data_IF_691377363622
#
_entry.id   IF_691377363622
#
_cell.length_a   1.000
_cell.length_b   1.000
_cell.length_c   1.000
_cell.angle_alpha   90.00
_cell.angle_beta   90.00
_cell.angle_gamma   90.00
#
_symmetry.space_group_name_H-M   'P 1'
#
loop_
_entity.id
_entity.type
_entity.pdbx_description
1 polymer ?
#
# COMPACT_ATOMS: atom_id res chain seq x y z
N UNK A 1 -3.88 10.72 -11.17
CA UNK A 1 -3.57 11.55 -11.94
C UNK A 1 -4.67 12.55 -13.17
N UNK A 2 -6.05 12.50 -13.37
CA UNK A 2 -6.94 12.81 -14.22
C UNK A 2 -7.72 14.19 -12.54
N UNK A 3 -7.49 13.96 -11.24
CA UNK A 3 -8.21 14.63 -10.33
C UNK A 3 -9.30 14.27 -10.07
N UNK A 4 -9.97 12.96 -10.83
CA UNK A 4 -11.38 12.66 -10.54
C UNK A 4 -11.39 12.09 -9.32
N UNK A 5 -10.88 11.53 -8.71
CA UNK A 5 -10.84 11.20 -6.97
C UNK A 5 -9.56 11.16 -6.41
N UNK A 6 -9.77 11.87 -5.30
CA UNK A 6 -8.70 12.00 -4.24
C UNK A 6 -7.72 10.82 -3.77
N UNK A 7 -8.07 9.64 -3.96
CA UNK A 7 -7.33 8.66 -3.67
C UNK A 7 -8.52 7.20 -4.66
N UNK A 8 -7.60 6.00 -5.05
CA UNK A 8 -7.85 4.85 -5.04
C UNK A 8 -7.42 3.57 -4.77
N UNK A 9 -8.22 2.48 -4.50
CA UNK A 9 -7.29 1.20 -4.22
C UNK A 9 -7.50 0.51 -5.21
N UNK A 10 -6.10 -0.52 -5.58
CA UNK A 10 -6.00 -1.55 -6.40
C UNK A 10 -5.79 -2.77 -5.76
N UNK A 11 -5.99 -3.67 -6.37
CA UNK A 11 -4.96 -4.98 -6.24
C UNK A 11 -3.41 -5.02 -7.30
N UNK A 12 -2.46 -5.49 -6.64
CA UNK A 12 -1.07 -5.86 -7.15
C UNK A 12 -0.43 -6.60 -7.41
N UNK A 13 -0.57 -8.05 -7.92
CA UNK A 13 0.22 -9.40 -7.87
C UNK A 13 1.35 -9.11 -8.67
N UNK A 14 1.54 -8.95 -10.06
CA UNK A 14 2.57 -8.28 -11.00
C UNK A 14 3.09 -7.21 -11.15
N UNK A 15 2.58 -6.17 -10.15
CA UNK A 15 2.69 -4.97 -10.33
C UNK A 15 1.93 -3.96 -10.46
N UNK A 16 0.35 -4.51 -10.53
CA UNK A 16 -1.17 -3.72 -11.04
C UNK A 16 -1.39 -2.57 -10.21
N UNK A 17 -0.46 -2.15 -9.40
CA UNK A 17 -0.67 -1.32 -8.76
C UNK A 17 0.63 0.22 -9.15
N UNK A 18 1.53 -0.71 -9.17
CA UNK A 18 2.92 0.24 -8.94
C UNK A 18 2.73 0.58 -10.91
N UNK A 19 2.83 -0.27 -11.49
CA UNK A 19 2.62 -0.11 -12.99
C UNK A 19 1.83 0.62 -13.39
N UNK A 20 0.61 1.12 -12.98
CA UNK A 20 0.22 1.89 -13.91
C UNK A 20 0.43 3.19 -12.81
N UNK A 21 0.64 3.65 -11.76
CA UNK A 21 1.49 4.55 -10.62
C UNK A 21 1.62 5.36 -11.42
N UNK A 22 3.42 4.16 -12.02
CA UNK A 22 4.45 4.79 -12.34
C UNK A 22 3.96 6.07 -14.12
N UNK A 23 3.01 4.47 -14.76
CA UNK A 23 2.92 5.43 -16.29
C UNK A 23 2.09 6.97 -15.81
N UNK A 24 1.06 6.79 -14.82
CA UNK A 24 0.06 8.07 -14.99
C UNK A 24 0.85 9.33 -14.01
N UNK A 25 1.93 8.97 -13.53
CA UNK A 25 2.90 9.58 -12.46
C UNK A 25 1.89 10.21 -10.91
N UNK A 26 1.34 9.13 -10.73
CA UNK A 26 0.37 9.06 -9.51
C UNK A 26 1.77 8.21 -8.56
N UNK A 27 1.49 8.81 -6.95
CA UNK A 27 2.24 7.85 -6.13
C UNK A 27 1.51 6.18 -5.36
N UNK A 28 1.89 5.08 -6.01
CA UNK A 28 1.58 3.65 -5.71
C UNK A 28 2.56 2.78 -4.69
N UNK A 29 1.77 2.25 -3.63
CA UNK A 29 2.17 1.16 -3.06
C UNK A 29 1.61 0.02 -3.23
N UNK A 30 2.71 -1.11 -3.29
CA UNK A 30 2.19 -2.43 -2.87
C UNK A 30 3.03 -2.68 -1.51
N UNK A 31 1.73 -2.91 -0.01
CA UNK A 31 2.57 -3.10 0.98
C UNK A 31 3.05 -4.90 1.03
N UNK A 32 3.16 -5.04 2.32
CA UNK A 32 3.16 -6.57 2.48
C UNK A 32 2.40 -7.18 2.47
N UNK A 33 2.02 -8.22 1.83
CA UNK A 33 0.81 -9.52 1.84
C UNK A 33 -0.10 -9.40 3.46
N UNK A 34 -1.02 -9.09 3.02
CA UNK A 34 -1.79 -9.01 4.28
C UNK A 34 -2.01 -8.30 5.36
N UNK A 35 -0.99 -6.90 5.17
CA UNK A 35 -1.32 -5.80 5.58
C UNK A 35 -2.10 -5.07 5.07
N UNK A 36 -2.99 -4.90 4.43
CA UNK A 36 -4.29 -4.47 4.07
C UNK A 36 -4.91 -5.58 3.48
N UNK A 37 -5.90 -6.35 4.46
CA UNK A 37 -6.42 -7.61 4.17
C UNK A 37 -7.18 -7.19 2.70
N UNK A 38 -7.78 -8.27 2.30
CA UNK A 38 -8.44 -8.77 1.34
C UNK A 38 -9.40 -10.08 1.21
N UNK A 39 -11.06 -9.76 1.36
CA UNK A 39 -11.41 -10.69 1.35
C UNK A 39 -12.83 -10.51 0.45
N UNK A 40 -13.32 -11.07 -0.96
CA UNK A 40 -12.97 -12.71 -1.45
C UNK A 40 -11.76 -12.37 -1.89
N UNK A 41 -10.88 -14.24 -1.90
CA UNK A 41 -9.65 -14.06 -2.22
C UNK A 41 -9.49 -13.98 -3.83
N UNK A 42 -8.46 -13.46 -4.50
CA UNK A 42 -8.35 -13.89 -5.75
C UNK A 42 -7.62 -14.92 -6.18
N UNK A 43 -7.99 -15.67 -7.45
CA UNK A 43 -7.09 -16.83 -7.86
C UNK A 43 -5.58 -16.69 -8.27
N UNK A 44 -4.94 -15.32 -7.44
CA UNK A 44 -3.52 -15.39 -7.20
C UNK A 44 -3.56 -15.15 -5.68
N UNK A 45 -4.11 -15.36 -4.78
CA UNK A 45 -3.92 -14.59 -3.66
C UNK A 45 -2.80 -14.61 -2.86
N UNK A 46 -2.05 -15.21 -3.33
CA UNK A 46 -0.49 -15.33 -2.37
C UNK A 46 0.45 -14.11 -2.90
N UNK A 47 -0.01 -13.57 -4.41
CA UNK A 47 0.35 -12.64 -4.93
C UNK A 47 -0.42 -11.07 -4.79
N UNK A 48 -1.85 -11.31 -4.76
CA UNK A 48 -2.28 -10.23 -4.71
C UNK A 48 -2.39 -9.40 -3.62
N UNK A 49 -2.03 -8.07 -3.39
CA UNK A 49 -2.11 -7.13 -2.71
C UNK A 49 -2.62 -5.79 -2.48
N UNK A 50 -3.97 -5.98 -1.85
CA UNK A 50 -4.13 -4.46 -1.74
C UNK A 50 -3.33 -3.17 -1.60
N UNK A 51 -3.53 -1.87 -2.30
CA UNK A 51 -2.83 -1.06 -2.35
C UNK A 51 -3.74 0.68 -2.88
N UNK A 52 -3.16 1.46 -2.25
CA UNK A 52 -3.78 3.12 -2.36
C UNK A 52 -2.47 3.11 -3.31
N UNK A 53 -3.38 3.96 -4.73
CA UNK A 53 -2.92 5.32 -5.41
C UNK A 53 -3.41 6.10 -5.37
N UNK A 54 -2.52 7.37 -5.15
CA UNK A 54 -2.83 8.71 -4.59
C UNK A 54 -1.85 9.64 -4.98
N UNK A 55 -2.26 10.99 -5.20
CA UNK A 55 -1.53 11.80 -5.04
C UNK A 55 0.49 12.18 -4.24
N UNK A 56 0.47 11.57 -3.03
CA UNK A 56 1.60 11.83 -2.39
C UNK A 56 1.49 10.42 -1.34
N UNK A 57 2.39 10.82 -0.85
CA UNK A 57 3.04 9.95 0.44
C UNK A 57 2.36 9.66 1.36
N UNK A 58 2.22 11.13 1.66
CA UNK A 58 1.22 11.30 3.20
C UNK A 58 0.28 10.37 2.75
N UNK A 59 -0.13 10.85 1.63
CA UNK A 59 -2.43 10.11 1.67
C UNK A 59 -2.14 8.56 1.57
N UNK A 60 -1.05 8.05 1.37
CA UNK A 60 -1.04 6.71 1.18
C UNK A 60 -0.64 6.11 2.46
N UNK A 61 0.10 6.98 3.25
CA UNK A 61 0.36 6.61 4.72
C UNK A 61 -1.13 6.94 5.79
N UNK A 62 -1.64 7.75 5.09
CA UNK A 62 -2.81 7.88 5.90
C UNK A 62 -4.00 6.81 5.67
N UNK A 63 -4.11 6.03 4.20
CA UNK A 63 -5.10 5.05 3.68
C UNK A 63 -3.91 4.10 4.56
N UNK A 64 -3.49 3.61 4.70
CA UNK A 64 -2.40 2.30 5.49
C UNK A 64 -2.89 2.38 6.97
N UNK A 65 -2.95 3.29 7.75
CA UNK A 65 -3.66 3.59 8.71
C UNK A 65 -4.60 3.72 8.86
N UNK A 66 -5.89 3.24 8.22
CA UNK A 66 -7.30 3.11 7.94
C UNK A 66 -7.21 2.16 7.97
N UNK A 67 -7.14 1.30 6.51
CA UNK A 67 -7.04 0.32 5.95
C UNK A 67 -6.33 -1.02 6.37
N UNK A 68 -4.92 -0.98 7.11
CA UNK A 68 -4.64 -1.91 7.85
C UNK A 68 -5.15 -2.55 9.10
N UNK A 69 -5.05 -3.43 9.13
CA UNK A 69 -5.31 -4.52 10.57
C UNK A 69 -5.91 -6.06 10.48
N UNK A 70 -5.86 -6.35 11.34
CA UNK A 70 -6.48 -7.99 11.17
C UNK A 70 -8.12 -8.11 10.47
N UNK A 71 -8.23 -9.01 9.65
CA UNK A 71 -9.82 -8.92 9.39
C UNK A 71 -9.97 -10.65 10.14
N UNK A 72 -11.22 -11.22 10.27
CA UNK A 72 -11.33 -12.83 10.42
C UNK A 72 -11.21 -13.33 9.41
N UNK A 73 -12.03 -12.67 8.28
CA UNK A 73 -12.37 -13.40 7.26
C UNK A 73 -11.34 -13.42 6.06
N UNK A 74 -10.03 -12.93 6.23
CA UNK A 74 -8.59 -13.23 5.67
C UNK A 74 -7.82 -14.13 6.17
N UNK A 75 -7.16 -14.90 5.76
CA UNK A 75 -6.15 -15.82 6.66
C UNK A 75 -5.02 -15.05 6.56
N UNK A 76 -5.02 -14.17 5.91
CA UNK A 76 -3.50 -13.68 5.33
C UNK A 76 -3.29 -12.22 5.99
N UNK A 77 -4.48 -12.05 6.54
CA UNK A 77 -4.15 -10.73 7.34
C UNK A 77 -3.01 -10.80 8.90
N UNK A 78 -2.76 -9.55 8.97
CA UNK A 78 -1.55 -9.01 9.85
C UNK A 78 -2.24 -8.73 10.61
N UNK A 79 -1.54 -8.66 11.87
CA UNK A 79 -1.77 -7.91 13.22
C UNK A 79 -1.93 -6.33 12.53
N UNK A 80 -2.83 -5.68 13.62
CA UNK A 80 -2.92 -3.86 13.67
C UNK A 80 -1.15 -3.24 13.88
N UNK A 81 -0.91 -2.49 12.77
CA UNK A 81 0.63 -1.35 13.13
C UNK A 81 1.07 -1.23 14.53
N UNK A 82 1.82 -1.22 15.12
CA UNK A 82 2.05 -1.02 16.82
C UNK A 82 2.05 1.13 16.40
N UNK A 83 2.36 1.61 15.25
CA UNK A 83 2.43 2.80 15.05
C UNK A 83 1.96 3.28 13.43
N UNK A 84 1.19 4.41 13.65
CA UNK A 84 1.03 5.49 12.43
C UNK A 84 1.80 5.36 11.07
N UNK A 85 1.27 4.84 9.94
CA UNK A 85 2.15 5.37 8.84
C UNK A 85 2.34 6.29 8.59
N UNK A 86 1.29 7.24 9.23
CA UNK A 86 1.18 8.65 8.42
C UNK A 86 2.17 9.44 9.37
N UNK A 87 2.17 8.81 11.06
CA UNK A 87 3.06 10.16 11.71
C UNK A 87 4.64 9.70 11.43
N UNK A 88 4.69 8.73 11.33
CA UNK A 88 6.12 7.72 10.83
C UNK A 88 6.55 8.98 9.53
N UNK A 89 5.96 9.43 8.41
CA UNK A 89 6.36 10.61 7.79
C UNK A 89 6.90 11.63 7.94
N UNK A 90 6.62 12.12 9.53
CA UNK A 90 6.53 13.62 9.97
C UNK A 90 8.36 13.18 10.94
N UNK A 91 8.43 12.31 11.31
CA UNK A 91 9.65 12.12 11.79
C UNK A 91 11.08 11.95 10.88
N UNK A 92 11.67 12.62 11.87
CA UNK A 92 13.25 12.76 10.56
C UNK A 92 13.88 11.16 10.76
N UNK A 93 14.34 10.57 9.30
CA UNK A 93 14.86 9.68 9.11
C UNK A 93 16.46 9.42 9.57
N UNK A 94 17.02 8.44 10.04
CA UNK A 94 18.22 8.05 10.21
C UNK A 94 19.05 7.74 8.74
N UNK A 95 20.57 7.75 8.95
CA UNK A 95 21.10 7.13 8.07
C UNK A 95 20.75 6.19 7.29
N UNK A 96 19.72 6.06 5.95
CA UNK A 96 20.17 4.77 5.52
C UNK A 96 20.67 4.05 4.82
N UNK A 97 21.06 2.68 4.91
CA UNK A 97 22.15 1.82 3.62
C UNK A 97 20.66 1.89 2.86
N UNK A 98 20.84 2.64 1.50
CA UNK A 98 20.40 2.15 0.15
C UNK A 98 21.20 1.15 -0.57
N UNK A 99 20.95 -0.05 -1.31
CA UNK A 99 21.09 -0.52 -2.16
C UNK A 99 20.59 -0.06 -3.90
N UNK A 100 21.77 -0.47 -4.80
CA UNK A 100 21.07 0.27 -6.48
C UNK A 100 21.08 -1.39 -6.83
N UNK A 101 20.20 -1.67 -7.49
CA UNK A 101 20.25 -2.93 -8.46
C UNK A 101 19.57 -2.47 -10.23
N UNK A 102 20.92 -2.38 -11.47
CA UNK A 102 20.27 -2.02 -12.48
C UNK A 102 19.48 -2.60 -12.99
#
# INVERSE_FOLDING_TARGET
AARMVPAALGSDGGGSVRIPGSFCGAFALKGTLGRIPTWPWSATEMLSHAGPITRSVRDSALLFDILSGPDPLDHQALPAPDESFLARCDQPLQPLRIGFCP
#
